data_IF_727519777058
#
_entry.id   IF_727519777058
#
_cell.length_a   1.000
_cell.length_b   1.000
_cell.length_c   1.000
_cell.angle_alpha   90.00
_cell.angle_beta   90.00
_cell.angle_gamma   90.00
#
_symmetry.space_group_name_H-M   'P 1'
#
loop_
_entity.id
_entity.type
_entity.pdbx_description
1 polymer ?
#
# COMPACT_ATOMS: atom_id res chain seq x y z
N UNK A 1 -29.72 1.97 -2.95
CA UNK A 1 -28.72 2.61 -1.86
C UNK A 1 -28.18 1.50 -0.70
N UNK A 2 -28.32 0.74 -0.27
CA UNK A 2 -27.59 -0.68 0.58
C UNK A 2 -26.68 -1.24 -0.17
N UNK A 3 -26.51 -1.41 -0.99
CA UNK A 3 -25.17 -2.24 -1.64
C UNK A 3 -23.55 -1.87 -1.45
N UNK A 4 -23.60 -0.38 -1.96
CA UNK A 4 -22.57 0.14 -1.56
C UNK A 4 -21.98 0.69 0.05
N UNK A 5 -23.15 0.36 0.63
CA UNK A 5 -22.81 0.64 1.83
C UNK A 5 -22.44 -0.57 2.41
N UNK A 6 -22.69 -1.79 2.67
CA UNK A 6 -22.44 -3.30 2.78
C UNK A 6 -21.58 -3.76 1.92
N UNK A 7 -20.83 -3.53 1.04
CA UNK A 7 -19.92 -3.67 0.47
C UNK A 7 -18.60 -2.99 1.09
N UNK A 8 -18.67 -1.95 0.81
CA UNK A 8 -17.88 -0.69 2.27
C UNK A 8 -17.39 -1.53 3.53
N UNK A 9 -18.58 -1.83 4.71
CA UNK A 9 -18.26 -2.41 5.48
C UNK A 9 -17.56 -3.64 5.40
N UNK A 10 -17.94 -4.71 4.82
CA UNK A 10 -17.19 -6.09 4.73
C UNK A 10 -15.94 -5.62 4.10
N UNK A 11 -15.46 -4.86 3.07
CA UNK A 11 -14.06 -3.80 2.57
C UNK A 11 -13.21 -3.69 4.27
N UNK A 12 -13.65 -3.35 4.92
CA UNK A 12 -12.99 -2.46 6.39
C UNK A 12 -12.20 -3.95 6.65
N UNK A 13 -12.94 -4.74 7.60
CA UNK A 13 -11.46 -6.27 8.12
C UNK A 13 -10.62 -6.29 7.19
N UNK A 14 -10.63 -6.86 5.38
CA UNK A 14 -9.19 -6.78 4.64
C UNK A 14 -8.50 -5.87 4.53
N UNK A 15 -9.15 -4.72 4.18
CA UNK A 15 -8.17 -3.32 4.17
C UNK A 15 -7.41 -2.88 5.44
N UNK A 16 -7.53 -3.11 6.58
CA UNK A 16 -7.01 -2.88 7.54
C UNK A 16 -5.79 -4.13 7.68
N UNK A 17 -6.19 -5.45 7.48
CA UNK A 17 -5.75 -6.56 7.75
C UNK A 17 -4.15 -5.72 6.51
N UNK A 18 -4.35 -5.90 5.49
CA UNK A 18 -3.23 -5.73 4.35
C UNK A 18 -2.80 -4.32 4.65
N UNK A 19 -3.51 -3.23 5.10
CA UNK A 19 -2.78 -1.97 4.86
C UNK A 19 -1.87 -1.39 6.42
N UNK A 20 -2.14 -2.18 7.47
CA UNK A 20 -1.83 -2.05 9.08
C UNK A 20 -0.32 -2.91 8.75
N UNK A 21 0.13 -3.78 7.89
CA UNK A 21 1.55 -4.06 7.48
C UNK A 21 2.29 -3.07 6.88
N UNK A 22 1.48 -3.30 5.43
CA UNK A 22 2.21 -1.85 4.54
C UNK A 22 2.89 -0.52 5.66
N UNK A 23 1.70 -0.22 6.07
CA UNK A 23 1.92 1.03 6.59
C UNK A 23 3.14 1.33 7.75
N UNK A 24 3.15 0.14 7.81
CA UNK A 24 4.68 0.37 9.52
C UNK A 24 6.15 0.50 8.55
N UNK A 25 6.46 0.20 7.52
CA UNK A 25 7.70 0.35 7.23
C UNK A 25 7.53 1.82 6.45
N UNK A 26 6.69 2.23 5.68
CA UNK A 26 6.61 3.45 4.83
C UNK A 26 6.60 4.65 6.02
N UNK A 27 6.06 4.41 7.26
CA UNK A 27 6.02 5.30 8.31
C UNK A 27 8.05 5.20 8.89
N UNK A 28 8.30 3.92 8.95
CA UNK A 28 10.01 4.49 9.28
C UNK A 28 10.50 4.83 8.51
N UNK A 29 10.25 4.35 6.99
CA UNK A 29 11.19 5.32 5.54
C UNK A 29 10.78 6.51 5.77
N UNK A 30 9.70 7.04 5.80
CA UNK A 30 9.21 8.80 6.24
C UNK A 30 10.49 9.16 7.19
N UNK A 31 9.68 8.63 8.56
CA UNK A 31 10.60 9.10 9.80
C UNK A 31 12.02 9.39 9.42
N UNK A 32 12.40 8.41 8.55
CA UNK A 32 14.47 8.71 8.69
C UNK A 32 14.08 9.79 7.47
N UNK A 33 14.05 9.26 6.41
CA UNK A 33 13.93 10.70 5.58
C UNK A 33 14.20 12.53 6.23
N UNK A 34 12.94 12.37 7.02
CA UNK A 34 12.18 13.56 7.61
C UNK A 34 13.28 14.15 8.57
N UNK A 35 13.99 13.41 8.88
CA UNK A 35 15.02 13.24 10.34
C UNK A 35 16.93 13.51 9.24
N UNK A 36 16.28 13.26 8.36
CA UNK A 36 17.87 13.69 7.46
C UNK A 36 17.80 15.19 6.61
N UNK A 37 16.07 15.71 6.30
CA UNK A 37 15.59 16.47 5.97
C UNK A 37 15.88 18.04 6.89
N UNK A 38 15.16 17.75 8.10
CA UNK A 38 15.17 18.39 8.86
C UNK A 38 16.56 18.96 9.41
N UNK A 39 17.84 18.52 9.21
CA UNK A 39 19.07 18.64 9.60
C UNK A 39 19.71 19.45 8.15
N UNK A 40 18.97 19.54 7.09
CA UNK A 40 19.50 20.18 5.94
C UNK A 40 19.72 22.06 6.10
N UNK A 41 20.60 22.61 5.52
CA UNK A 41 20.80 23.96 6.02
C UNK A 41 19.91 25.02 5.08
N UNK A 42 18.96 24.07 4.01
CA UNK A 42 18.09 25.15 3.54
C UNK A 42 16.78 25.22 4.88
N UNK A 43 16.82 24.23 5.21
CA UNK A 43 15.60 24.17 6.51
C UNK A 43 16.16 25.15 8.06
N UNK A 44 17.64 25.04 8.35
CA UNK A 44 18.21 25.82 9.06
C UNK A 44 17.97 27.51 8.80
N UNK A 45 18.17 27.75 7.59
CA UNK A 45 18.12 28.77 6.89
C UNK A 45 16.31 29.62 6.94
N UNK A 46 15.65 28.35 6.91
CA UNK A 46 14.22 29.02 6.53
C UNK A 46 13.74 29.17 8.06
N UNK A 47 14.25 28.48 9.11
CA UNK A 47 14.33 29.13 10.26
C UNK A 47 14.88 30.22 10.95
N UNK A 48 15.79 30.51 10.41
CA UNK A 48 16.92 31.69 10.98
C UNK A 48 15.92 33.11 10.56
N UNK A 49 15.23 32.90 9.28
CA UNK A 49 14.09 34.05 8.48
C UNK A 49 12.87 33.98 9.25
N UNK A 50 12.86 33.35 10.39
CA UNK A 50 11.70 33.24 11.19
C UNK A 50 10.46 32.91 10.37
N UNK A 51 10.44 32.09 9.71
CA UNK A 51 9.35 31.56 8.86
C UNK A 51 8.72 30.30 10.03
N UNK A 52 7.58 30.14 10.52
CA UNK A 52 6.54 29.46 11.20
C UNK A 52 7.10 27.64 10.88
N UNK A 53 7.22 27.50 12.44
CA UNK A 53 7.79 25.78 12.04
C UNK A 53 6.82 25.06 11.46
N UNK A 54 5.75 25.47 11.32
CA UNK A 54 4.72 24.38 10.74
C UNK A 54 4.65 24.30 9.53
N UNK A 55 4.83 25.50 8.62
CA UNK A 55 5.35 25.83 7.13
C UNK A 55 6.19 25.46 7.32
N UNK A 56 7.26 25.56 7.47
CA UNK A 56 9.02 24.90 7.38
C UNK A 56 8.66 23.05 7.64
N UNK A 57 7.86 22.51 8.11
CA UNK A 57 7.72 21.26 8.51
C UNK A 57 7.01 20.52 7.09
N UNK A 58 5.83 21.28 6.80
CA UNK A 58 4.69 21.09 6.10
C UNK A 58 5.41 20.95 4.37
N UNK A 59 5.84 22.76 4.15
CA UNK A 59 6.48 23.02 2.88
C UNK A 59 7.24 22.67 2.49
N UNK A 60 8.77 22.88 3.31
CA UNK A 60 10.10 22.17 3.31
C UNK A 60 10.61 21.05 3.11
N UNK A 61 10.10 20.86 4.30
CA UNK A 61 10.79 19.29 4.84
C UNK A 61 9.77 17.58 4.65
N UNK A 62 8.53 17.61 4.91
CA UNK A 62 7.69 17.08 3.92
C UNK A 62 8.02 16.87 2.37
N UNK A 63 7.83 18.20 1.75
CA UNK A 63 7.64 18.11 0.42
C UNK A 63 8.86 17.34 0.21
N UNK A 64 9.95 17.49 0.49
CA UNK A 64 11.57 17.28 0.22
C UNK A 64 11.95 15.82 0.54
N UNK A 65 10.83 15.02 1.98
CA UNK A 65 11.13 13.92 2.37
C UNK A 65 10.52 12.90 1.48
N UNK A 66 9.32 13.17 0.96
CA UNK A 66 8.25 12.78 0.04
C UNK A 66 8.83 11.89 -1.05
N UNK A 67 10.24 12.73 -1.58
CA UNK A 67 10.66 12.08 -3.20
C UNK A 67 11.47 10.51 -3.22
N UNK A 68 11.65 9.53 -2.14
CA UNK A 68 11.98 8.39 -1.87
C UNK A 68 10.67 7.30 -1.85
N UNK A 69 9.74 8.03 -0.84
CA UNK A 69 8.41 7.07 -0.58
C UNK A 69 7.75 7.00 -2.41
N UNK A 70 7.36 7.72 -2.52
CA UNK A 70 6.68 7.91 -3.78
C UNK A 70 6.97 6.80 -4.29
N UNK A 71 8.49 6.19 -4.96
CA UNK A 71 9.17 4.86 -5.35
C UNK A 71 8.78 3.93 -4.78
N UNK A 72 9.10 3.66 -3.25
CA UNK A 72 8.57 2.90 -1.82
C UNK A 72 7.30 2.27 -2.12
N UNK A 73 6.42 3.54 -2.60
CA UNK A 73 4.59 3.57 -2.78
C UNK A 73 4.13 2.29 -3.93
N UNK A 74 5.09 2.86 -5.07
CA UNK A 74 4.47 1.72 -6.17
C UNK A 74 5.01 0.24 -5.52
N UNK A 75 6.44 -0.14 -5.24
CA UNK A 75 6.73 -1.34 -4.66
C UNK A 75 5.10 -1.91 -3.56
N UNK A 76 4.78 -1.02 -2.14
CA UNK A 76 3.88 -1.78 -1.30
C UNK A 76 2.67 -1.76 -2.08
N UNK A 77 2.05 -1.03 -2.86
CA UNK A 77 1.18 -1.63 -4.15
C UNK A 77 1.10 -3.17 -4.83
N UNK A 78 2.13 -3.40 -4.96
CA UNK A 78 2.92 -4.34 -5.82
C UNK A 78 2.66 -5.97 -4.76
N UNK A 79 2.98 -5.36 -3.81
CA UNK A 79 2.85 -6.34 -2.61
C UNK A 79 1.55 -6.27 -2.11
N UNK A 80 0.80 -5.41 -1.80
CA UNK A 80 -0.02 -5.58 -1.14
C UNK A 80 -1.55 -6.53 -2.32
N UNK A 81 -1.38 -6.35 -3.46
CA UNK A 81 -2.06 -6.92 -4.39
C UNK A 81 -1.71 -8.48 -4.37
N UNK A 82 -0.32 -8.75 -4.23
CA UNK A 82 -0.23 -10.08 -4.01
C UNK A 82 -0.60 -11.00 -2.88
N UNK A 83 -0.39 -10.12 -1.13
CA UNK A 83 -0.81 -10.44 -0.39
C UNK A 83 -2.93 -10.46 -0.28
N UNK A 84 -2.90 -10.01 -1.16
CA UNK A 84 -4.55 -9.86 -0.93
C UNK A 84 -5.29 -10.74 -1.32
N UNK A 85 -5.04 -11.68 -2.10
CA UNK A 85 -5.16 -13.08 -2.30
C UNK A 85 -5.16 -14.08 -1.06
N UNK A 86 -4.14 -13.78 -0.08
CA UNK A 86 -4.24 -14.60 0.66
C UNK A 86 -5.10 -14.32 2.20
N UNK A 87 -5.45 -12.76 1.92
CA UNK A 87 -6.33 -12.20 3.22
C UNK A 87 -7.75 -12.93 2.57
N UNK A 88 -8.19 -12.46 1.53
CA UNK A 88 -9.22 -12.71 0.74
C UNK A 88 -9.91 -14.12 0.98
N UNK A 89 -8.71 -14.71 0.79
CA UNK A 89 -8.96 -16.31 1.70
C UNK A 89 -9.52 -16.44 2.44
N UNK A 90 -8.61 -16.22 3.59
CA UNK A 90 -8.63 -16.30 5.28
C UNK A 90 -9.69 -15.80 5.45
N UNK A 91 -10.40 -14.81 5.16
CA UNK A 91 -11.58 -13.47 5.85
C UNK A 91 -12.86 -14.12 4.55
N UNK A 92 -12.78 -15.30 3.96
CA UNK A 92 -13.87 -15.77 2.72
C UNK A 92 -14.73 -14.34 2.06
N UNK A 93 -13.56 -13.66 1.62
CA UNK A 93 -13.93 -11.78 0.60
C UNK A 93 -13.93 -12.55 -0.79
N UNK A 94 -14.84 -12.49 -1.39
CA UNK A 94 -14.38 -12.44 -2.54
C UNK A 94 -14.18 -11.23 -3.41
N UNK A 95 -12.90 -11.11 -3.89
CA UNK A 95 -12.27 -10.04 -4.19
C UNK A 95 -11.32 -10.78 -5.69
N UNK A 96 -10.50 -9.67 -5.55
CA UNK A 96 -9.62 -9.97 -7.39
C UNK A 96 -8.91 -10.84 -6.67
N UNK A 97 -7.63 -10.90 -5.65
CA UNK A 97 -6.38 -11.61 -5.93
C UNK A 97 -7.18 -13.04 -5.78
N UNK A 98 -8.10 -13.78 -5.36
CA UNK A 98 -8.37 -14.78 -5.21
C UNK A 98 -8.69 -15.19 -6.60
N UNK A 99 -10.04 -14.81 -7.62
CA UNK A 99 -10.38 -14.75 -8.69
C UNK A 99 -9.18 -14.93 -9.88
N UNK A 100 -7.74 -14.19 -9.33
CA UNK A 100 -6.74 -14.29 -10.11
C UNK A 100 -6.01 -16.15 -9.96
N UNK A 101 -5.95 -16.32 -8.07
CA UNK A 101 -5.60 -17.28 -8.05
C UNK A 101 -6.47 -18.39 -8.88
N UNK A 102 -7.38 -18.50 -8.67
CA UNK A 102 -8.39 -19.41 -9.07
C UNK A 102 -8.28 -19.88 -10.59
N UNK A 103 -8.44 -18.39 -11.43
CA UNK A 103 -7.82 -18.40 -12.83
C UNK A 103 -6.67 -19.30 -13.14
N UNK A 104 -5.36 -19.07 -12.05
CA UNK A 104 -4.16 -19.69 -12.65
C UNK A 104 -4.40 -21.21 -12.17
N UNK A 105 -4.91 -21.43 -11.45
CA UNK A 105 -5.36 -22.68 -10.54
C UNK A 105 -6.13 -23.61 -11.99
N UNK A 106 -6.70 -23.20 -12.64
CA UNK A 106 -7.99 -24.09 -13.64
C UNK A 106 -6.72 -24.13 -14.78
N UNK A 107 -6.04 -22.56 -15.37
CA UNK A 107 -5.12 -23.08 -16.30
C UNK A 107 -4.04 -24.16 -16.79
N UNK A 108 -3.68 -24.40 -15.13
CA UNK A 108 -2.63 -24.95 -14.40
C UNK A 108 -3.14 -26.61 -14.60
N UNK A 109 -4.13 -26.46 -14.42
CA UNK A 109 -5.23 -27.96 -14.32
C UNK A 109 -5.13 -28.58 -15.66
N UNK A 110 -5.84 -27.69 -16.64
CA UNK A 110 -5.78 -27.76 -17.87
C UNK A 110 -4.74 -28.52 -18.60
N UNK A 111 -3.53 -27.59 -18.47
CA UNK A 111 -2.27 -28.07 -18.97
C UNK A 111 -1.65 -29.49 -18.11
N UNK A 112 -1.61 -29.39 -16.47
CA UNK A 112 -1.21 -30.98 -16.21
C UNK A 112 -2.26 -32.32 -16.84
N UNK A 113 -3.60 -32.09 -17.05
CA UNK A 113 -4.35 -33.25 -17.33
C UNK A 113 -5.02 -32.87 -18.76
N UNK A 114 -4.45 -33.55 -19.46
CA UNK A 114 -5.19 -33.00 -20.82
C UNK A 114 -6.83 -33.53 -21.02
N UNK A 115 -7.08 -34.57 -20.50
CA UNK A 115 -8.28 -35.43 -20.64
C UNK A 115 -9.56 -34.19 -19.75
N UNK A 116 -8.92 -33.04 -19.14
CA UNK A 116 -10.14 -32.20 -18.89
C UNK A 116 -10.67 -31.30 -19.84
N UNK A 117 -9.75 -31.10 -20.98
CA UNK A 117 -10.19 -30.50 -21.95
C UNK A 117 -11.71 -30.60 -23.07
N UNK A 118 -12.03 -32.07 -23.04
CA UNK A 118 -13.29 -32.71 -23.42
C UNK A 118 -14.31 -33.11 -23.05
N UNK A 119 -14.47 -32.17 -21.64
CA UNK A 119 -16.10 -32.05 -21.05
C UNK A 119 -16.37 -30.55 -21.09
#
# INVERSE_FOLDING_TARGET
PGKLLDVGWHLILPTIALGVFSVGGLMRYMRTNLLDVLRADYVKSARAKGVPERRVILRHAVRNAINPLVTLFGFELGGLLSGAAFVENILGYPGLGRLILEAIADILLAYVDPRIRYE
#
